data_IF_256539048145
#
_entry.id   IF_256539048145
#
_cell.length_a   1.000
_cell.length_b   1.000
_cell.length_c   1.000
_cell.angle_alpha   90.00
_cell.angle_beta   90.00
_cell.angle_gamma   90.00
#
_symmetry.space_group_name_H-M   'P 1'
#
loop_
_entity.id
_entity.type
_entity.pdbx_description
1 polymer ?
#
# COMPACT_ATOMS: atom_id res chain seq x y z
N UNK A 1 12.37 -5.34 32.08
CA UNK A 1 11.36 -6.13 31.65
C UNK A 1 11.28 -7.09 31.25
N UNK A 2 10.05 -8.05 31.56
CA UNK A 2 10.30 -9.86 30.68
C UNK A 2 10.37 -9.49 29.57
N UNK A 3 10.24 -10.05 28.95
CA UNK A 3 10.25 -10.85 27.79
C UNK A 3 8.34 -10.29 27.32
N UNK A 4 7.83 -11.36 27.96
CA UNK A 4 6.05 -10.48 27.58
C UNK A 4 5.69 -9.51 27.85
N UNK A 5 6.32 -8.74 29.09
CA UNK A 5 6.25 -7.55 29.22
C UNK A 5 6.19 -6.27 28.10
N UNK A 6 7.68 -6.71 27.16
CA UNK A 6 7.93 -6.41 25.88
C UNK A 6 6.68 -6.21 24.34
N UNK A 7 6.85 -7.62 24.76
CA UNK A 7 5.14 -8.00 23.79
C UNK A 7 3.87 -7.77 23.66
N UNK A 8 3.37 -7.02 25.05
CA UNK A 8 2.27 -6.75 25.53
C UNK A 8 2.44 -5.27 25.71
N UNK A 9 3.47 -4.78 25.65
CA UNK A 9 4.11 -2.90 25.21
C UNK A 9 3.73 -2.80 23.92
N UNK A 10 4.27 -4.13 22.84
CA UNK A 10 4.23 -3.54 21.10
C UNK A 10 2.85 -3.68 20.87
N UNK A 11 1.98 -4.69 21.26
CA UNK A 11 1.01 -4.69 20.77
C UNK A 11 -0.36 -3.39 21.69
N UNK A 12 -0.20 -3.33 22.72
CA UNK A 12 -1.04 -2.32 22.91
C UNK A 12 -0.41 -0.75 22.88
N UNK A 13 -0.76 0.14 21.87
CA UNK A 13 -0.20 1.55 21.98
C UNK A 13 -0.03 2.30 23.64
N UNK A 14 -1.21 1.89 24.18
CA UNK A 14 -1.23 2.96 25.39
C UNK A 14 -0.07 2.66 26.09
N UNK A 15 -0.55 1.46 26.67
CA UNK A 15 1.49 0.45 27.23
C UNK A 15 2.07 1.02 26.64
N UNK A 16 2.71 0.88 25.30
CA UNK A 16 3.89 1.34 24.78
C UNK A 16 4.11 3.14 25.27
N UNK A 17 3.20 4.05 25.29
CA UNK A 17 3.64 5.29 25.53
C UNK A 17 3.62 5.35 27.15
N UNK A 18 3.03 4.32 28.09
CA UNK A 18 2.94 4.78 29.42
C UNK A 18 4.50 4.24 29.65
N UNK A 19 5.13 3.00 28.57
CA UNK A 19 6.58 2.61 29.09
C UNK A 19 7.85 3.12 28.02
N UNK A 20 8.44 4.18 29.27
CA UNK A 20 9.12 5.07 28.32
C UNK A 20 10.58 4.54 27.45
N UNK A 21 10.95 2.89 28.71
CA UNK A 21 11.91 2.44 27.99
C UNK A 21 11.70 1.35 26.86
N UNK A 22 10.50 1.41 26.30
CA UNK A 22 10.10 0.48 25.22
C UNK A 22 10.35 0.74 23.93
N UNK A 23 11.65 0.21 23.43
CA UNK A 23 12.09 0.75 21.80
C UNK A 23 10.82 0.29 20.68
N UNK A 24 10.76 1.40 20.06
CA UNK A 24 9.24 1.56 18.79
C UNK A 24 9.83 0.13 18.18
N UNK A 25 8.41 -0.66 17.78
CA UNK A 25 9.00 -1.66 16.82
C UNK A 25 9.90 -2.34 15.97
N UNK A 26 10.69 -2.80 15.31
CA UNK A 26 11.13 -2.69 14.16
C UNK A 26 10.79 -2.83 13.14
N UNK A 27 9.56 -3.09 13.21
CA UNK A 27 8.67 -3.28 12.00
C UNK A 27 7.85 -2.10 11.71
N UNK A 28 8.18 -1.04 12.49
CA UNK A 28 7.27 0.31 12.72
C UNK A 28 5.68 0.50 13.29
N UNK A 29 4.81 1.23 13.21
CA UNK A 29 3.50 1.57 13.25
C UNK A 29 2.57 0.06 13.03
N UNK A 30 1.91 -0.36 14.05
CA UNK A 30 0.86 -1.05 13.00
C UNK A 30 -0.41 -0.93 12.50
N UNK A 31 -0.98 -1.51 11.72
CA UNK A 31 -1.35 -1.35 10.62
C UNK A 31 -3.18 -0.43 11.39
N UNK A 32 -3.40 -0.71 12.39
CA UNK A 32 -4.44 -0.15 12.79
C UNK A 32 -4.02 1.31 13.86
N UNK A 33 -2.93 1.66 13.89
CA UNK A 33 -2.37 2.59 14.12
C UNK A 33 -2.14 3.92 12.96
N UNK A 34 -2.16 3.39 11.73
CA UNK A 34 -2.22 4.21 10.52
C UNK A 34 -3.55 5.02 10.37
N UNK A 35 -3.29 6.50 10.15
CA UNK A 35 -4.73 7.22 9.66
C UNK A 35 -5.05 6.92 8.35
N UNK A 36 -5.94 7.76 8.38
CA UNK A 36 -6.75 6.90 6.83
C UNK A 36 -5.81 7.85 5.42
N UNK A 37 -5.41 8.72 5.75
CA UNK A 37 -4.54 9.34 4.97
C UNK A 37 -3.11 8.55 4.54
N UNK A 38 -2.44 8.35 5.36
CA UNK A 38 -0.93 6.97 5.54
C UNK A 38 -1.95 5.87 5.43
N UNK A 39 -3.04 5.74 5.16
CA UNK A 39 -3.35 4.23 4.76
C UNK A 39 -3.87 4.70 3.15
N UNK A 40 -4.39 5.38 2.89
CA UNK A 40 -4.20 5.75 1.17
C UNK A 40 -3.24 5.67 0.72
N UNK A 41 -2.19 5.93 1.17
CA UNK A 41 -1.09 6.60 0.68
C UNK A 41 0.19 4.67 0.62
N UNK A 42 -0.34 4.06 1.63
CA UNK A 42 0.22 2.69 1.36
C UNK A 42 -1.02 1.77 0.08
N UNK A 43 -2.48 2.05 0.28
CA UNK A 43 -3.08 1.36 -0.98
C UNK A 43 -2.53 2.60 -2.26
N UNK A 44 -2.04 3.04 -2.46
CA UNK A 44 -1.29 3.69 -4.05
C UNK A 44 -2.36 4.58 -3.71
N UNK A 45 -2.04 6.14 -3.09
CA UNK A 45 -2.57 7.26 -2.94
C UNK A 45 -2.46 7.97 -5.18
N UNK A 46 -1.58 7.32 -5.61
CA UNK A 46 -1.29 7.91 -6.87
C UNK A 46 -2.72 7.90 -7.99
N UNK A 47 -3.16 8.92 -8.52
CA UNK A 47 -3.72 9.04 -9.69
C UNK A 47 -3.51 7.81 -10.69
N UNK A 48 -3.91 6.90 -10.52
CA UNK A 48 -3.51 5.58 -11.66
C UNK A 48 -4.09 6.32 -13.27
N UNK A 49 -2.82 6.90 -13.51
CA UNK A 49 -3.34 7.76 -14.98
C UNK A 49 -3.36 6.75 -16.02
N UNK A 50 -5.62 6.95 -16.32
CA UNK A 50 -6.07 6.43 -17.07
C UNK A 50 -4.89 5.77 -18.23
N UNK A 51 -4.46 7.21 -18.85
CA UNK A 51 -3.81 7.28 -19.96
C UNK A 51 -2.39 6.51 -20.74
N UNK A 52 -2.06 5.80 -20.11
CA UNK A 52 -1.10 4.79 -20.85
C UNK A 52 -1.94 3.47 -21.25
N UNK A 53 -2.76 3.74 -21.94
CA UNK A 53 -3.45 2.93 -23.03
C UNK A 53 -3.21 3.22 -24.29
N UNK A 54 -2.77 3.99 -24.80
CA UNK A 54 -2.61 4.65 -26.29
C UNK A 54 -2.73 3.81 -27.45
N UNK A 55 -1.32 3.22 -26.77
CA UNK A 55 -0.83 1.50 -27.56
C UNK A 55 -1.22 0.47 -27.80
N UNK A 56 -2.32 -0.16 -26.90
CA UNK A 56 -3.00 -1.11 -27.02
C UNK A 56 -4.25 -0.80 -28.20
N UNK A 57 -4.99 0.54 -27.68
CA UNK A 57 -6.26 0.72 -29.03
C UNK A 57 -5.35 0.70 -30.04
N UNK A 58 -4.82 1.68 -30.42
CA UNK A 58 -3.93 1.67 -31.48
C UNK A 58 -3.39 0.50 -32.36
N UNK A 59 -2.87 -0.51 -31.82
CA UNK A 59 -2.83 -1.88 -32.09
C UNK A 59 -4.03 -2.57 -32.29
N UNK A 60 -4.31 -2.62 -31.45
CA UNK A 60 -6.42 -3.43 -31.86
C UNK A 60 -6.80 -3.27 -33.24
N UNK A 61 -6.51 -1.71 -33.12
CA UNK A 61 -7.74 -0.93 -34.38
C UNK A 61 -7.11 -1.54 -35.54
N UNK A 62 -5.64 -0.84 -35.86
CA UNK A 62 -4.83 -1.38 -36.90
C UNK A 62 -4.69 -2.96 -37.59
N UNK A 63 -4.62 -3.64 -36.36
CA UNK A 63 -4.77 -5.27 -36.60
C UNK A 63 -6.26 -5.48 -37.25
N UNK A 64 -7.42 -5.06 -36.76
CA UNK A 64 -8.93 -5.26 -37.28
C UNK A 64 -8.98 -4.53 -38.50
N UNK A 65 -8.04 -3.59 -38.96
CA UNK A 65 -8.78 -3.26 -39.91
C UNK A 65 -7.77 -3.53 -41.36
N UNK A 66 -6.46 -4.33 -41.02
CA UNK A 66 -5.81 -5.33 -41.72
C UNK A 66 -6.50 -6.50 -42.28
N UNK A 67 -6.69 -7.67 -40.99
CA UNK A 67 -7.69 -8.53 -41.40
C UNK A 67 -8.78 -8.42 -41.82
N UNK A 68 -9.61 -7.53 -41.46
CA UNK A 68 -10.97 -6.98 -42.69
C UNK A 68 -10.59 -7.01 -44.09
N UNK A 69 -9.20 -6.45 -44.17
CA UNK A 69 -9.37 -6.54 -45.71
C UNK A 69 -8.16 -7.02 -46.26
N UNK A 70 -7.70 -8.07 -45.56
CA UNK A 70 -6.69 -8.86 -46.63
C UNK A 70 -7.20 -10.60 -46.16
N UNK A 71 -8.13 -11.00 -44.75
CA UNK A 71 -8.69 -12.19 -45.38
C UNK A 71 -10.26 -12.22 -46.13
#
# INVERSE_FOLDING_TARGET
MTKQQIIDAWKNPEIREAVEKVKPHPSGKAFNELTLDELAEVQGASDVAPETTPACVAAFTTGMLFSIKYC
#
